data_IF_975284966624
#
_entry.id   IF_975284966624
#
_cell.length_a   1.000
_cell.length_b   1.000
_cell.length_c   1.000
_cell.angle_alpha   90.00
_cell.angle_beta   90.00
_cell.angle_gamma   90.00
#
_symmetry.space_group_name_H-M   'P 1'
#
loop_
_entity.id
_entity.type
_entity.pdbx_description
1 polymer ?
#
# COMPACT_ATOMS: atom_id res chain seq x y z
N UNK A 1 6.86 -1.92 -13.15
CA UNK A 1 8.44 -1.72 -13.42
C UNK A 1 8.44 -0.34 -13.46
N UNK A 2 10.13 -0.26 -12.77
CA UNK A 2 10.43 1.39 -12.40
C UNK A 2 12.01 0.94 -13.31
N UNK A 3 11.93 1.94 -13.97
CA UNK A 3 13.65 2.72 -14.78
C UNK A 3 13.91 3.41 -14.01
N UNK A 4 15.44 3.95 -13.65
CA UNK A 4 16.12 4.72 -13.32
C UNK A 4 16.99 5.17 -14.43
N UNK A 5 16.35 6.47 -14.47
CA UNK A 5 17.25 7.81 -16.01
C UNK A 5 18.66 8.27 -15.08
N UNK A 6 18.10 8.96 -13.53
CA UNK A 6 18.80 10.03 -13.22
C UNK A 6 18.51 9.64 -11.49
N UNK A 7 19.55 9.40 -10.75
CA UNK A 7 19.86 9.32 -9.16
C UNK A 7 20.35 10.59 -8.95
N UNK A 8 19.94 11.13 -7.68
CA UNK A 8 20.54 12.32 -7.16
C UNK A 8 22.13 11.65 -6.84
N UNK A 9 23.16 12.51 -6.84
CA UNK A 9 24.42 12.45 -5.70
C UNK A 9 23.96 12.26 -4.68
N UNK A 10 24.61 11.61 -4.24
CA UNK A 10 25.06 11.81 -2.60
C UNK A 10 23.87 11.14 -1.76
N UNK A 11 22.66 10.16 -2.49
CA UNK A 11 21.80 9.36 -2.23
C UNK A 11 20.30 9.41 -1.82
N UNK A 12 19.76 8.81 -1.45
CA UNK A 12 18.17 9.24 -0.71
C UNK A 12 17.69 8.72 -2.13
N UNK A 13 16.27 8.23 -1.17
CA UNK A 13 14.95 7.97 -2.67
C UNK A 13 14.94 6.73 -2.84
N UNK A 14 15.76 5.83 -1.87
CA UNK A 14 15.89 4.20 -1.81
C UNK A 14 14.24 4.16 -2.00
N UNK A 15 14.01 2.58 -2.59
CA UNK A 15 12.41 2.32 -2.48
C UNK A 15 12.45 1.12 -1.50
N UNK A 16 11.49 1.21 -0.81
CA UNK A 16 11.48 -0.07 0.25
C UNK A 16 10.30 -0.75 -0.63
N UNK A 17 10.31 -2.06 -0.41
CA UNK A 17 9.14 -3.27 -0.20
C UNK A 17 8.89 -3.82 0.61
N UNK A 18 7.68 -3.74 1.18
CA UNK A 18 7.24 -5.34 2.25
C UNK A 18 6.25 -5.53 2.14
N UNK A 19 6.64 -7.34 2.21
CA UNK A 19 5.98 -8.49 1.77
C UNK A 19 4.84 -8.28 2.69
N UNK A 20 3.71 -8.26 1.32
CA UNK A 20 2.60 -8.99 2.70
C UNK A 20 1.52 -10.59 2.45
N UNK A 21 3.00 -11.27 1.80
CA UNK A 21 2.76 -12.74 2.42
C UNK A 21 2.97 -12.75 3.91
N UNK A 22 4.35 -12.51 3.84
CA UNK A 22 4.80 -12.98 5.11
C UNK A 22 4.30 -11.98 6.24
N UNK A 23 4.00 -10.55 6.09
CA UNK A 23 2.96 -10.14 6.82
C UNK A 23 1.66 -10.64 7.07
N UNK A 24 0.64 -11.48 6.41
CA UNK A 24 -0.27 -12.03 6.84
C UNK A 24 0.31 -13.36 7.27
N UNK A 25 1.11 -14.31 6.49
CA UNK A 25 1.49 -15.41 7.11
C UNK A 25 1.76 -15.62 8.98
N UNK A 26 2.52 -14.37 9.31
CA UNK A 26 3.17 -14.23 10.52
C UNK A 26 2.16 -13.38 11.54
N UNK A 27 0.92 -12.91 10.84
CA UNK A 27 0.11 -11.96 11.51
C UNK A 27 -0.78 -13.22 12.59
N UNK A 28 -1.15 -12.51 14.08
CA UNK A 28 -1.76 -13.40 14.77
C UNK A 28 -2.99 -13.95 14.78
N UNK A 29 -3.16 -15.18 15.13
CA UNK A 29 -4.39 -15.90 14.25
C UNK A 29 -5.35 -15.61 14.86
N UNK A 30 -6.08 -14.83 16.32
CA UNK A 30 -6.90 -13.82 16.27
C UNK A 30 -7.08 -12.51 15.46
N UNK A 31 -6.27 -12.04 15.00
CA UNK A 31 -6.57 -11.02 13.89
C UNK A 31 -6.87 -11.55 12.27
N UNK A 32 -5.98 -12.60 11.85
CA UNK A 32 -6.41 -13.34 11.14
C UNK A 32 -8.15 -13.46 11.12
N UNK A 33 -8.72 -14.17 11.96
CA UNK A 33 -10.42 -14.32 12.49
C UNK A 33 -10.86 -12.97 12.36
N UNK A 34 -10.17 -11.81 13.15
CA UNK A 34 -10.65 -10.51 12.83
C UNK A 34 -11.09 -10.18 11.86
N UNK A 35 -10.07 -10.39 10.89
CA UNK A 35 -10.30 -9.59 9.11
C UNK A 35 -10.86 -10.69 8.67
N UNK A 36 -10.85 -11.52 8.71
CA UNK A 36 -11.84 -12.95 7.67
C UNK A 36 -12.59 -12.28 7.21
N UNK A 37 -12.95 -12.44 5.83
CA UNK A 37 -14.30 -11.93 5.06
C UNK A 37 -14.68 -10.47 5.33
N UNK A 38 -13.54 -9.35 5.68
CA UNK A 38 -13.84 -8.12 5.68
C UNK A 38 -13.16 -7.02 4.31
N UNK A 39 -14.64 -6.24 4.17
CA UNK A 39 -13.51 -5.54 2.88
C UNK A 39 -13.39 -4.40 3.74
N UNK A 40 -12.75 -3.01 2.99
CA UNK A 40 -12.38 -1.86 3.05
C UNK A 40 -12.56 -0.84 1.85
N UNK A 41 -12.57 0.64 1.84
CA UNK A 41 -12.65 1.10 1.11
C UNK A 41 -11.65 1.82 0.79
N UNK A 42 -11.35 2.18 -0.03
CA UNK A 42 -9.78 2.53 -0.45
C UNK A 42 -9.75 4.21 -0.67
N UNK A 43 -9.82 5.10 -0.34
CA UNK A 43 -9.84 6.58 -0.97
C UNK A 43 -9.29 6.63 -1.81
N UNK A 44 -10.14 7.33 -2.95
CA UNK A 44 -9.75 7.48 -4.07
C UNK A 44 -9.76 9.28 -4.23
N UNK A 45 -10.15 10.11 -2.75
CA UNK A 45 -9.57 11.80 -3.06
C UNK A 45 -8.28 11.81 -3.15
N UNK A 46 -7.33 11.57 -2.33
CA UNK A 46 -6.25 11.83 -2.49
C UNK A 46 -5.24 10.83 -3.60
N UNK A 47 -4.03 11.34 -4.27
CA UNK A 47 -3.26 11.00 -5.24
C UNK A 47 -2.56 10.39 -4.31
N UNK A 48 -1.15 9.36 -4.75
CA UNK A 48 -0.54 8.92 -4.26
C UNK A 48 0.94 9.99 -3.81
N UNK A 49 0.68 11.05 -3.87
CA UNK A 49 1.49 12.13 -2.72
C UNK A 49 0.85 12.58 -1.84
N UNK A 50 -0.54 12.00 -1.27
CA UNK A 50 -1.52 12.83 -0.19
C UNK A 50 -2.66 13.94 -0.80
N UNK A 51 -1.92 14.71 -1.69
CA UNK A 51 -2.51 15.81 -2.63
C UNK A 51 -3.95 15.00 -3.20
N UNK A 52 -4.94 16.24 -2.51
CA UNK A 52 -6.10 16.19 -2.87
C UNK A 52 -6.09 16.14 -4.55
N UNK A 53 -7.00 15.73 -5.27
CA UNK A 53 -7.49 15.52 -6.76
C UNK A 53 -8.58 16.53 -6.99
N UNK A 54 -8.24 17.28 -8.14
CA UNK A 54 -9.23 18.62 -8.56
C UNK A 54 -10.46 17.99 -8.74
N UNK A 55 -10.87 16.94 -8.93
CA UNK A 55 -12.60 16.92 -9.10
C UNK A 55 -12.85 16.31 -7.48
N UNK A 56 -12.11 15.67 -6.74
CA UNK A 56 -12.75 15.19 -5.36
C UNK A 56 -12.89 16.16 -4.00
N UNK A 57 -13.83 15.77 -3.19
CA UNK A 57 -13.56 16.40 -1.62
C UNK A 57 -13.04 15.60 -0.84
N UNK A 58 -12.99 16.41 0.00
CA UNK A 58 -11.42 15.85 0.82
C UNK A 58 -12.51 15.10 2.06
N UNK A 59 -12.71 14.00 2.39
CA UNK A 59 -13.70 13.02 3.49
C UNK A 59 -13.44 13.44 4.67
N UNK A 60 -14.08 14.04 5.88
CA UNK A 60 -14.42 14.50 7.05
C UNK A 60 -14.90 13.60 8.21
N UNK A 61 -15.46 12.39 7.06
CA UNK A 61 -15.80 11.53 8.01
C UNK A 61 -15.48 10.20 7.43
N UNK A 62 -15.44 8.92 7.95
CA UNK A 62 -15.53 7.85 7.38
C UNK A 62 -16.38 7.13 6.43
N UNK A 63 -17.76 7.61 6.36
CA UNK A 63 -18.79 7.37 5.31
C UNK A 63 -18.57 8.55 4.19
N UNK A 64 -17.89 9.31 4.52
CA UNK A 64 -17.53 9.92 2.60
C UNK A 64 -16.61 10.28 2.48
N UNK A 65 -15.67 8.54 2.80
CA UNK A 65 -14.76 7.98 2.08
C UNK A 65 -15.21 7.23 0.77
N UNK A 66 -14.87 7.38 -0.33
CA UNK A 66 -15.40 7.05 -1.60
C UNK A 66 -13.80 6.39 -1.93
N UNK A 67 -14.46 5.13 -3.01
CA UNK A 67 -13.33 5.05 -3.78
C UNK A 67 -13.78 3.07 -4.09
N UNK A 68 -12.83 2.13 -4.58
CA UNK A 68 -12.88 0.96 -4.65
C UNK A 68 -12.80 0.22 -3.47
N UNK A 69 -13.92 -1.02 -3.29
CA UNK A 69 -13.76 -2.02 -2.18
C UNK A 69 -13.46 -3.06 -2.71
N UNK A 70 -12.46 -2.91 -1.36
CA UNK A 70 -11.37 -4.08 -1.78
C UNK A 70 -11.64 -5.18 -0.52
N UNK A 71 -11.21 -6.71 -0.64
CA UNK A 71 -11.23 -7.48 0.98
C UNK A 71 -9.90 -6.76 1.43
N UNK A 72 -9.90 -7.07 2.84
CA UNK A 72 -8.46 -7.05 3.47
C UNK A 72 -7.69 -8.22 3.52
N UNK A 73 -7.87 -9.46 2.71
CA UNK A 73 -7.29 -10.65 2.60
C UNK A 73 -7.40 -10.62 1.29
N UNK A 74 -6.14 -11.26 0.45
CA UNK A 74 -6.32 -11.25 -1.07
C UNK A 74 -6.06 -12.73 -1.20
N UNK A 75 -6.58 -13.46 -2.44
CA UNK A 75 -5.69 -14.24 -2.69
C UNK A 75 -5.33 -13.45 -4.18
N UNK A 76 -3.64 -14.53 -4.30
CA UNK A 76 -2.83 -14.20 -5.09
C UNK A 76 -3.35 -15.38 -6.45
N UNK A 77 -3.50 -14.72 -7.29
CA UNK A 77 -4.05 -15.95 -8.70
C UNK A 77 -3.02 -16.99 -9.28
N UNK A 78 -2.05 -16.35 -9.42
CA UNK A 78 -0.72 -17.27 -9.55
C UNK A 78 0.31 -18.23 -8.87
N UNK A 79 0.01 -17.53 -7.55
CA UNK A 79 0.30 -18.89 -6.20
C UNK A 79 -0.23 -19.39 -5.51
N UNK A 80 -2.02 -18.63 -5.19
CA UNK A 80 -2.53 -19.30 -4.19
C UNK A 80 -2.43 -19.00 -3.09
N UNK A 81 -1.27 -18.01 -2.67
CA UNK A 81 -1.24 -17.04 -1.24
C UNK A 81 -2.12 -15.99 -1.02
N UNK A 82 -2.50 -16.41 -0.21
CA UNK A 82 -3.23 -15.12 0.85
C UNK A 82 -2.61 -13.91 1.23
N UNK A 83 -2.33 -12.83 0.99
CA UNK A 83 -1.56 -11.16 1.17
C UNK A 83 -2.47 -10.91 1.99
N UNK A 84 -2.01 -9.82 2.23
CA UNK A 84 -2.61 -8.23 3.18
C UNK A 84 -2.80 -7.15 1.77
N UNK A 85 -4.36 -6.57 1.46
CA UNK A 85 -4.25 -6.12 0.76
C UNK A 85 -5.35 -4.84 1.13
N UNK A 86 -3.76 -3.64 2.11
CA UNK A 86 -4.32 -2.53 3.07
C UNK A 86 -4.88 -0.92 1.60
N UNK A 87 -5.43 -0.74 1.93
CA UNK A 87 -5.57 0.91 1.39
C UNK A 87 -4.82 1.72 2.22
N UNK A 88 -3.81 3.17 1.61
CA UNK A 88 -3.06 3.67 2.05
C UNK A 88 -3.68 4.17 3.00
N UNK A 89 -2.55 4.52 4.37
CA UNK A 89 -2.83 4.91 5.75
C UNK A 89 -1.78 6.58 5.55
N UNK A 90 -2.39 7.39 5.61
CA UNK A 90 -2.04 8.92 5.48
C UNK A 90 -2.41 9.84 6.29
N UNK A 91 -3.32 10.91 6.09
CA UNK A 91 -4.57 11.57 6.51
C UNK A 91 -6.11 11.11 6.58
N UNK A 92 -6.07 10.81 8.20
CA UNK A 92 -7.50 10.34 8.07
C UNK A 92 -8.50 11.74 7.76
N UNK A 93 -9.56 10.93 7.27
CA UNK A 93 -9.80 9.09 6.82
C UNK A 93 -9.33 9.18 5.49
N UNK A 94 -8.57 7.79 5.31
CA UNK A 94 -7.96 7.69 3.86
C UNK A 94 -8.23 6.07 3.77
N UNK A 95 -9.14 4.93 4.75
CA UNK A 95 -9.60 3.81 4.79
C UNK A 95 -10.35 4.06 5.77
N UNK A 96 -11.49 2.67 5.16
CA UNK A 96 -12.47 2.30 6.18
C UNK A 96 -13.02 1.09 5.54
N UNK A 97 -13.04 -0.28 6.97
CA UNK A 97 -13.97 -0.90 6.83
C UNK A 97 -15.21 -1.24 7.02
N UNK A 98 -16.09 -1.55 5.99
CA UNK A 98 -16.91 -1.50 5.73
C UNK A 98 -18.18 -2.27 7.23
N UNK A 99 -19.43 -1.80 7.25
CA UNK A 99 -19.84 -2.31 8.27
C UNK A 99 -19.86 -2.26 10.10
N UNK A 100 -18.53 -1.40 10.09
CA UNK A 100 -17.55 -1.11 11.66
C UNK A 100 -17.82 -0.08 12.30
N UNK A 101 -18.25 0.31 13.42
CA UNK A 101 -17.76 1.42 13.69
C UNK A 101 -16.30 1.86 13.09
N UNK A 102 -16.13 3.66 13.50
CA UNK A 102 -15.32 4.45 12.94
C UNK A 102 -14.11 3.92 14.02
N UNK A 103 -14.15 3.72 15.17
CA UNK A 103 -12.73 3.90 15.85
C UNK A 103 -12.73 1.75 16.01
N UNK A 104 -13.36 1.34 16.27
CA UNK A 104 -13.11 -0.40 15.67
C UNK A 104 -12.73 -0.52 14.51
N UNK A 105 -13.19 0.09 13.28
CA UNK A 105 -12.54 0.40 12.07
C UNK A 105 -10.99 1.40 12.09
N UNK A 106 -10.44 1.98 12.13
CA UNK A 106 -9.52 2.29 13.08
C UNK A 106 -8.33 1.60 14.12
N UNK A 107 -8.62 0.83 15.06
CA UNK A 107 -7.91 0.42 15.09
C UNK A 107 -7.39 -1.04 15.03
N UNK A 108 -8.55 -1.70 14.05
CA UNK A 108 -7.89 -2.69 12.75
C UNK A 108 -6.78 -2.59 12.23
N UNK A 109 -7.28 -0.83 11.74
CA UNK A 109 -6.22 -1.26 10.41
C UNK A 109 -4.97 -0.59 10.86
N UNK A 110 -4.83 0.30 12.22
CA UNK A 110 -3.37 0.37 12.73
C UNK A 110 -2.76 -0.37 13.23
N UNK A 111 -3.02 -1.99 13.80
CA UNK A 111 -3.01 -2.89 14.14
C UNK A 111 -2.20 -3.13 12.74
N UNK A 112 -2.69 -3.57 11.60
CA UNK A 112 -2.63 -3.99 10.49
C UNK A 112 -1.32 -3.41 9.73
N UNK A 113 -1.56 -1.98 9.47
CA UNK A 113 -0.44 -1.12 8.98
C UNK A 113 0.62 -1.44 10.03
N UNK A 114 0.56 -1.51 11.58
CA UNK A 114 1.44 -1.62 12.27
C UNK A 114 2.37 -3.34 11.89
N UNK A 115 1.59 -4.03 11.95
CA UNK A 115 2.03 -5.13 11.99
C UNK A 115 3.11 -5.33 9.88
N UNK A 116 2.27 -5.28 9.59
CA UNK A 116 1.86 -5.45 7.64
C UNK A 116 3.77 -4.08 6.98
N UNK A 117 3.68 -3.12 7.95
CA UNK A 117 4.93 -2.33 7.90
C UNK A 117 6.56 -2.73 8.57
N UNK A 118 6.48 -3.71 9.55
CA UNK A 118 7.66 -3.76 10.00
C UNK A 118 9.23 -3.91 9.43
N UNK A 119 10.00 -3.90 9.85
CA UNK A 119 11.16 -3.85 8.64
C UNK A 119 11.50 -5.17 8.43
N UNK A 120 11.16 -6.07 9.34
CA UNK A 120 11.47 -7.61 8.85
C UNK A 120 10.74 -8.05 7.88
N UNK A 121 9.25 -6.95 7.48
CA UNK A 121 8.64 -7.94 5.92
C UNK A 121 9.57 -6.94 4.69
N UNK A 122 10.66 -6.05 5.13
CA UNK A 122 11.07 -5.16 4.01
C UNK A 122 12.19 -5.26 3.77
N UNK A 123 12.34 -5.31 2.22
CA UNK A 123 13.59 -4.95 1.92
C UNK A 123 13.83 -3.67 0.85
N UNK A 124 14.83 -2.82 0.48
CA UNK A 124 15.51 -1.71 -0.04
C UNK A 124 15.87 -1.60 -0.98
N UNK A 125 15.78 -1.18 -2.21
CA UNK A 125 16.46 -1.00 -3.40
C UNK A 125 17.52 0.58 -2.88
N UNK A 126 18.35 0.30 -3.19
CA UNK A 126 19.10 1.55 -3.79
C UNK A 126 19.75 1.72 -5.08
N UNK A 127 19.02 2.67 -5.75
CA UNK A 127 19.09 3.15 -6.85
C UNK A 127 20.45 3.45 -7.28
N UNK A 128 20.51 2.97 -8.88
CA UNK A 128 21.77 3.48 -9.76
C UNK A 128 21.02 3.67 -11.04
N UNK A 129 21.65 4.58 -11.67
CA UNK A 129 21.18 5.15 -13.15
C UNK A 129 21.37 4.50 -13.61
N UNK A 130 20.40 3.01 -14.72
CA UNK A 130 20.51 2.42 -15.61
C UNK A 130 20.04 1.42 -14.95
N UNK A 131 19.45 1.33 -13.68
CA UNK A 131 18.82 -0.55 -12.90
C UNK A 131 17.10 0.13 -13.12
N UNK A 132 17.11 -1.30 -13.17
CA UNK A 132 15.30 -1.95 -13.90
C UNK A 132 15.01 -2.39 -12.72
N UNK A 133 13.71 -2.26 -11.76
CA UNK A 133 12.93 -3.41 -10.76
C UNK A 133 11.64 -3.20 -11.46
N UNK A 134 11.60 -4.52 -11.27
CA UNK A 134 10.40 -5.37 -11.22
C UNK A 134 9.63 -5.90 -10.02
N UNK A 135 8.64 -5.46 -9.49
CA UNK A 135 7.73 -6.17 -8.62
C UNK A 135 6.28 -6.55 -8.92
N UNK A 136 5.53 -7.18 -7.74
CA UNK A 136 4.66 -7.71 -7.92
C UNK A 136 3.69 -7.09 -7.25
N UNK A 137 2.98 -5.89 -7.67
CA UNK A 137 2.03 -5.10 -6.98
C UNK A 137 0.76 -5.42 -6.26
N UNK A 138 0.92 -7.11 -6.76
CA UNK A 138 -0.44 -7.56 -5.81
C UNK A 138 -0.32 -8.04 -4.52
N UNK A 139 1.23 -8.36 -3.73
CA UNK A 139 1.51 -9.01 -2.57
C UNK A 139 2.99 -7.97 -1.80
N UNK A 140 3.20 -6.58 -2.30
CA UNK A 140 3.58 -5.58 -1.80
C UNK A 140 3.15 -4.07 -1.52
N UNK A 141 3.28 -3.83 -0.90
CA UNK A 141 3.25 -2.51 -0.53
C UNK A 141 4.88 -1.91 -0.45
N UNK A 142 4.84 -0.52 -0.96
CA UNK A 142 6.36 -0.07 -1.29
C UNK A 142 5.94 1.50 -1.02
N UNK A 143 7.30 2.17 -0.59
CA UNK A 143 7.70 3.55 0.00
C UNK A 143 8.68 4.10 -0.41
N UNK A 144 9.28 5.30 -0.72
CA UNK A 144 9.79 6.00 -0.96
C UNK A 144 10.60 6.88 0.37
N UNK A 145 12.30 6.41 0.60
CA UNK A 145 12.61 7.07 1.51
C UNK A 145 12.84 8.94 0.78
N UNK A 146 13.26 9.45 2.13
CA UNK A 146 13.09 10.82 1.78
C UNK A 146 14.57 11.35 0.86
N UNK A 147 14.53 12.40 0.54
CA UNK A 147 15.44 12.75 -0.70
C UNK A 147 15.45 14.33 -0.98
N UNK A 148 16.54 15.04 -1.23
CA UNK A 148 16.95 15.98 -1.45
C UNK A 148 16.26 16.08 -2.74
N UNK A 149 14.75 17.30 -2.64
CA UNK A 149 14.19 18.02 -3.68
C UNK A 149 14.86 18.49 -4.54
N UNK A 150 16.08 19.45 -3.92
CA UNK A 150 16.49 20.65 -5.22
C UNK A 150 17.78 19.63 -6.19
N UNK A 151 17.83 18.35 -6.03
CA UNK A 151 18.50 16.84 -6.86
C UNK A 151 18.05 16.64 -7.90
N UNK A 152 18.09 16.32 -9.21
CA UNK A 152 17.22 15.59 -9.97
C UNK A 152 17.31 14.03 -9.78
N UNK A 153 16.01 13.35 -9.64
CA UNK A 153 15.82 11.83 -9.54
C UNK A 153 14.50 11.98 -10.39
N UNK A 154 14.54 10.91 -11.58
CA UNK A 154 14.00 10.84 -12.38
C UNK A 154 13.90 9.23 -12.85
N UNK A 155 12.82 8.33 -12.91
CA UNK A 155 12.45 7.20 -12.76
C UNK A 155 11.27 7.16 -13.93
N UNK A 156 11.47 6.10 -14.94
CA UNK A 156 10.10 6.38 -15.81
C UNK A 156 9.66 4.61 -14.77
N UNK A 157 8.50 5.52 -14.76
CA UNK A 157 7.27 3.86 -14.65
C UNK A 157 6.15 3.02 -15.66
N UNK A 158 6.43 2.28 -15.39
CA UNK A 158 5.27 1.08 -16.74
C UNK A 158 4.27 0.11 -15.59
N UNK A 159 3.04 0.67 -15.49
CA UNK A 159 2.20 -0.71 -15.15
C UNK A 159 1.89 -1.58 -16.13
N UNK A 160 1.97 -3.14 -15.25
CA UNK A 160 0.85 -3.89 -16.26
C UNK A 160 -0.04 -4.06 -15.73
N UNK A 161 -1.37 -4.12 -16.54
CA UNK A 161 -2.78 -4.31 -15.95
C UNK A 161 -2.88 -6.04 -14.91
N UNK A 162 -3.30 -5.79 -13.96
CA UNK A 162 -3.53 -6.77 -13.55
C UNK A 162 -5.39 -7.39 -13.77
N UNK A 163 -5.65 -8.58 -13.39
CA UNK A 163 -6.82 -9.23 -13.03
C UNK A 163 -7.70 -8.64 -11.64
N UNK A 164 -9.08 -8.98 -11.46
CA UNK A 164 -10.24 -9.09 -10.35
C UNK A 164 -9.70 -9.65 -9.25
N UNK A 165 -9.52 -8.91 -8.03
CA UNK A 165 -9.07 -9.17 -6.77
C UNK A 165 -9.52 -10.69 -6.49
N UNK A 166 -9.26 -11.62 -5.74
CA UNK A 166 -9.86 -12.52 -5.53
C UNK A 166 -9.71 -12.21 -3.59
N UNK A 167 -10.81 -12.67 -3.47
CA UNK A 167 -11.16 -12.46 -1.87
C UNK A 167 -10.27 -13.83 -1.45
N UNK A 168 -9.85 -13.24 -0.18
CA UNK A 168 -9.45 -14.65 0.36
C UNK A 168 -9.66 -15.20 1.90
#
# INVERSE_FOLDING_TARGET
>A
MLYAIEIPEGGGGETAFANQYLAYETLPDVMKIVISGKYQVHDSSRNSAGVLRPTAKLPTKPEEVEGPTHPIVRIHPATGRQALYLGRRRNWPSNYIIGLENDKSEAILDRLWRHATQDEFVWSHTWRAGDVLLWDNRCALHSRTALDHTRPRVLHRTQIQGEAVIAG
#
